data_IF_621052711830
#
_entry.id   IF_621052711830
#
_cell.length_a   1.000
_cell.length_b   1.000
_cell.length_c   1.000
_cell.angle_alpha   90.00
_cell.angle_beta   90.00
_cell.angle_gamma   90.00
#
_symmetry.space_group_name_H-M   'P 1'
#
loop_
_entity.id
_entity.type
_entity.pdbx_description
1 polymer ?
#
# COMPACT_ATOMS: atom_id res chain seq x y z
N UNK A 1 -25.71 -1.19 -6.41
CA UNK A 1 -25.62 0.21 -7.51
C UNK A 1 -24.61 -0.88 -8.33
N UNK A 2 -25.00 -0.26 -10.18
CA UNK A 2 -24.53 -0.81 -11.34
C UNK A 2 -22.93 -0.80 -10.86
N UNK A 3 -22.04 -1.42 -11.10
CA UNK A 3 -20.48 -1.38 -11.68
C UNK A 3 -19.96 -0.16 -12.43
N UNK A 4 -21.29 -0.01 -13.38
CA UNK A 4 -20.46 1.22 -14.43
C UNK A 4 -20.92 3.05 -13.89
N UNK A 5 -21.27 2.65 -12.37
CA UNK A 5 -20.95 4.32 -11.88
C UNK A 5 -19.80 4.08 -11.15
N UNK A 6 -18.77 3.12 -10.88
CA UNK A 6 -17.45 3.42 -10.46
C UNK A 6 -16.39 3.42 -11.82
N UNK A 7 -16.45 3.16 -13.20
CA UNK A 7 -15.58 3.14 -13.93
C UNK A 7 -15.15 4.62 -14.27
N UNK A 8 -13.61 4.54 -14.92
CA UNK A 8 -13.03 5.73 -15.12
C UNK A 8 -13.64 7.23 -14.22
N UNK A 9 -13.41 6.59 -13.34
CA UNK A 9 -14.18 8.18 -11.87
C UNK A 9 -12.88 8.09 -11.02
N UNK A 10 -12.71 9.36 -10.53
CA UNK A 10 -11.98 9.53 -8.82
C UNK A 10 -13.05 9.69 -8.09
N UNK A 11 -13.19 8.95 -6.94
CA UNK A 11 -14.24 9.18 -6.29
C UNK A 11 -14.08 9.22 -4.51
N UNK A 12 -14.42 10.50 -4.34
CA UNK A 12 -13.39 10.97 -2.70
C UNK A 12 -14.36 10.84 -1.47
N UNK A 13 -14.38 10.19 -0.92
CA UNK A 13 -15.03 10.02 0.63
C UNK A 13 -14.20 8.48 1.71
N UNK A 14 -14.50 8.37 2.65
CA UNK A 14 -14.01 7.36 3.31
C UNK A 14 -14.20 5.89 2.30
N UNK A 15 -13.11 5.18 2.22
CA UNK A 15 -12.57 4.18 1.37
C UNK A 15 -13.51 2.88 1.98
N UNK A 16 -13.88 2.87 3.13
CA UNK A 16 -14.51 1.72 3.54
C UNK A 16 -16.02 1.72 3.54
N UNK A 17 -16.37 2.86 3.38
CA UNK A 17 -18.01 2.82 2.96
C UNK A 17 -18.15 2.85 1.53
N UNK A 18 -17.05 3.33 0.93
CA UNK A 18 -17.40 3.42 -0.78
C UNK A 18 -16.74 2.06 -0.98
N UNK A 19 -15.93 1.06 -0.92
CA UNK A 19 -15.64 0.00 -1.27
C UNK A 19 -16.85 -1.07 -0.80
N UNK A 20 -17.66 -0.75 0.21
CA UNK A 20 -19.16 -1.32 0.52
C UNK A 20 -19.86 -1.11 -0.27
N UNK A 21 -20.03 0.23 -1.05
CA UNK A 21 -21.38 0.34 -1.62
C UNK A 21 -20.74 -0.48 -3.12
N UNK A 22 -20.04 -0.59 -3.54
CA UNK A 22 -19.39 -1.83 -4.71
C UNK A 22 -19.65 -2.85 -4.43
N UNK A 23 -20.33 -3.75 -5.69
CA UNK A 23 -20.59 -5.20 -5.96
C UNK A 23 -19.44 -5.94 -5.65
N UNK A 24 -19.47 -6.87 -4.41
CA UNK A 24 -18.80 -8.39 -4.53
C UNK A 24 -17.65 -8.62 -5.52
N UNK A 25 -16.83 -8.53 -5.37
CA UNK A 25 -15.67 -9.86 -6.76
C UNK A 25 -16.02 -9.01 -8.21
N UNK A 26 -15.89 -7.75 -8.34
CA UNK A 26 -16.28 -6.61 -9.53
C UNK A 26 -14.70 -5.96 -9.76
N UNK A 27 -13.87 -6.45 -9.03
CA UNK A 27 -12.28 -5.59 -8.71
C UNK A 27 -11.41 -6.71 -9.63
N UNK A 28 -10.53 -6.90 -10.24
CA UNK A 28 -9.43 -7.30 -10.82
C UNK A 28 -8.17 -7.11 -10.27
N UNK A 29 -7.67 -5.58 -9.86
CA UNK A 29 -6.81 -5.63 -9.16
C UNK A 29 -6.68 -4.49 -8.23
N UNK A 30 -6.10 -4.11 -7.17
CA UNK A 30 -6.51 -3.32 -5.68
C UNK A 30 -5.15 -2.81 -6.22
N UNK A 31 -4.80 -1.31 -6.04
CA UNK A 31 -3.14 -0.92 -5.19
C UNK A 31 -3.47 0.73 -4.08
N UNK A 32 -2.80 0.12 -3.10
CA UNK A 32 -3.65 0.95 -2.04
C UNK A 32 -2.46 1.44 -1.47
N UNK A 33 -2.52 2.65 -1.21
CA UNK A 33 -1.16 3.68 -0.41
C UNK A 33 -2.20 4.23 1.05
N UNK A 34 -2.57 3.18 1.64
CA UNK A 34 -2.90 3.73 3.18
C UNK A 34 -2.54 4.97 3.96
N UNK A 35 -2.89 5.09 4.70
CA UNK A 35 -2.27 6.13 5.58
C UNK A 35 -0.80 5.36 6.47
N UNK A 36 0.38 6.00 6.76
CA UNK A 36 1.30 5.55 7.11
C UNK A 36 1.24 5.25 8.66
N UNK A 37 0.44 6.36 9.73
CA UNK A 37 0.37 6.89 10.94
C UNK A 37 1.93 7.19 11.12
N UNK A 38 2.23 8.22 10.72
CA UNK A 38 3.83 8.70 10.64
C UNK A 38 3.48 9.15 12.38
N UNK A 39 2.78 9.89 13.13
CA UNK A 39 2.95 10.45 14.29
C UNK A 39 4.14 11.45 14.30
N UNK A 40 3.82 12.42 13.15
CA UNK A 40 4.94 13.24 13.46
C UNK A 40 4.84 14.44 14.49
N UNK A 41 5.66 14.24 15.53
CA UNK A 41 5.60 15.20 16.83
C UNK A 41 6.23 16.30 16.13
N UNK A 42 5.87 17.49 15.90
CA UNK A 42 6.19 18.76 15.70
C UNK A 42 6.51 18.96 14.15
N UNK A 43 7.04 20.36 13.83
CA UNK A 43 7.35 20.70 12.63
C UNK A 43 8.63 20.33 12.04
N UNK A 44 8.49 19.40 10.89
CA UNK A 44 9.92 19.15 9.99
C UNK A 44 10.43 20.09 9.91
N UNK A 45 11.58 20.70 10.34
CA UNK A 45 12.22 21.86 9.12
C UNK A 45 13.43 20.77 8.40
N UNK A 46 13.88 21.41 7.77
CA UNK A 46 14.98 21.09 6.55
C UNK A 46 16.44 22.34 7.69
N UNK A 47 17.59 21.45 6.92
CA UNK A 47 18.74 22.04 7.73
C UNK A 47 18.78 23.62 7.29
N UNK A 48 17.99 23.96 5.77
CA UNK A 48 18.16 25.31 5.37
C UNK A 48 16.74 26.11 6.55
N UNK A 49 16.42 25.83 7.52
CA UNK A 49 15.59 26.07 8.05
C UNK A 49 14.25 26.37 7.56
N UNK A 50 14.16 25.92 6.00
CA UNK A 50 12.63 25.46 5.42
C UNK A 50 11.34 24.68 6.26
N UNK A 51 11.00 24.84 6.72
CA UNK A 51 9.62 23.80 7.45
C UNK A 51 8.93 23.08 6.20
N UNK A 52 8.59 21.71 6.51
CA UNK A 52 8.75 20.48 5.84
C UNK A 52 7.14 20.33 6.26
N UNK A 53 6.40 20.76 5.19
CA UNK A 53 5.20 20.50 6.11
C UNK A 53 4.67 19.17 5.60
N UNK A 54 4.79 17.98 6.59
CA UNK A 54 4.65 17.02 6.76
C UNK A 54 3.17 16.73 6.97
N UNK A 55 2.63 15.60 6.72
CA UNK A 55 0.71 15.14 6.45
C UNK A 55 0.32 15.69 8.17
N UNK A 56 -0.03 16.97 8.09
CA UNK A 56 -0.98 17.12 9.44
C UNK A 56 -2.52 16.95 9.15
N UNK A 57 -2.77 16.05 8.32
CA UNK A 57 -4.12 15.80 8.15
C UNK A 57 -4.56 14.62 8.98
N UNK A 58 -5.88 14.74 9.41
CA UNK A 58 -6.71 14.11 10.53
C UNK A 58 -6.78 12.46 10.21
N UNK A 59 -7.06 12.08 8.90
CA UNK A 59 -6.63 10.76 8.56
C UNK A 59 -5.63 9.70 8.64
N UNK A 60 -4.37 10.80 9.17
CA UNK A 60 -3.17 10.03 8.95
C UNK A 60 -3.26 9.73 10.93
N UNK A 61 -3.67 10.39 11.38
CA UNK A 61 -3.70 10.41 12.88
C UNK A 61 -4.34 9.50 13.85
N UNK A 62 -3.91 8.04 13.79
CA UNK A 62 -4.40 7.26 15.20
C UNK A 62 -4.15 7.53 16.22
N UNK A 63 -4.98 7.29 17.42
CA UNK A 63 -4.81 7.31 19.17
C UNK A 63 -4.34 6.28 19.54
N UNK A 64 -4.12 5.26 19.05
CA UNK A 64 -3.07 4.40 19.32
C UNK A 64 -2.68 3.19 18.15
N UNK A 65 -1.96 2.14 18.27
CA UNK A 65 -1.74 1.09 17.19
C UNK A 65 -2.63 0.34 16.90
N UNK A 66 -3.44 0.00 18.01
CA UNK A 66 -4.71 -0.59 17.99
C UNK A 66 -5.46 0.10 17.29
N UNK A 67 -5.78 1.08 17.01
CA UNK A 67 -6.86 1.86 15.99
C UNK A 67 -6.56 1.63 15.07
N UNK A 68 -5.34 2.03 14.93
CA UNK A 68 -4.62 1.80 12.91
C UNK A 68 -4.75 0.86 12.44
N UNK A 69 -4.63 -1.08 13.57
CA UNK A 69 -4.63 -2.45 13.84
C UNK A 69 -6.40 -1.96 12.78
N UNK A 70 -7.38 -2.09 13.66
CA UNK A 70 -8.68 -1.93 13.28
C UNK A 70 -9.11 -1.21 12.32
N UNK A 71 -8.49 -0.09 12.01
CA UNK A 71 -9.05 0.65 10.55
C UNK A 71 -8.26 -0.10 9.36
N UNK A 72 -6.96 -0.81 9.39
CA UNK A 72 -6.50 -1.39 8.76
C UNK A 72 -6.96 -2.76 8.16
N UNK A 73 -7.59 -3.24 9.14
CA UNK A 73 -8.36 -4.51 9.17
C UNK A 73 -9.39 -4.42 8.50
N UNK A 74 -10.14 -3.38 8.31
CA UNK A 74 -11.68 -2.93 7.84
C UNK A 74 -11.57 -3.06 7.17
N UNK A 75 -10.74 -1.63 6.09
CA UNK A 75 -10.82 -1.87 4.65
C UNK A 75 -9.73 -2.61 3.87
N UNK A 76 -8.85 -3.39 4.36
CA UNK A 76 -8.84 -4.29 3.80
C UNK A 76 -9.70 -5.87 3.95
N UNK A 77 -10.48 -5.82 4.39
CA UNK A 77 -11.63 -6.77 4.66
C UNK A 77 -13.05 -6.04 3.93
N UNK A 78 -12.81 -4.77 2.83
CA UNK A 78 -13.75 -4.26 2.43
C UNK A 78 -13.09 -4.57 0.98
N UNK A 79 -11.80 -4.12 0.91
CA UNK A 79 -10.93 -4.35 -0.33
C UNK A 79 -11.15 -5.98 -0.74
N UNK A 80 -10.76 -6.93 -0.20
CA UNK A 80 -11.15 -8.48 0.01
C UNK A 80 -12.34 -8.52 -0.65
N UNK A 81 -13.63 -8.04 -0.44
CA UNK A 81 -14.97 -8.73 -0.60
C UNK A 81 -15.04 -8.20 -2.01
N UNK A 82 -14.65 -7.17 -2.05
CA UNK A 82 -15.03 -6.17 -3.84
C UNK A 82 -13.58 -7.23 -4.66
N UNK A 83 -12.65 -7.27 -4.42
CA UNK A 83 -11.73 -8.31 -5.06
C UNK A 83 -12.24 -9.49 -5.44
N UNK A 84 -12.02 -9.51 -7.21
CA UNK A 84 -12.60 -11.34 -7.58
C UNK A 84 -11.55 -12.49 -7.19
N UNK A 85 -11.98 -13.68 -7.56
CA UNK A 85 -11.38 -14.66 -6.93
C UNK A 85 -9.74 -14.76 -7.33
N UNK A 86 -9.86 -14.48 -8.70
CA UNK A 86 -8.46 -14.26 -9.61
C UNK A 86 -7.82 -13.32 -9.22
N UNK A 87 -8.31 -12.22 -8.43
CA UNK A 87 -7.81 -10.68 -8.37
C UNK A 87 -6.50 -10.75 -7.73
N UNK A 88 -5.57 -9.67 -7.53
CA UNK A 88 -4.53 -9.39 -6.65
C UNK A 88 -4.56 -8.15 -6.01
N UNK A 89 -3.95 -7.83 -5.31
CA UNK A 89 -3.53 -6.50 -4.31
C UNK A 89 -2.14 -6.16 -4.13
N UNK A 90 -2.13 -5.22 -4.59
CA UNK A 90 -0.69 -4.28 -4.24
C UNK A 90 -0.89 -3.52 -2.81
N UNK A 91 -0.05 -3.56 -1.69
CA UNK A 91 -0.02 -2.40 -0.59
C UNK A 91 1.27 -1.71 -0.37
N UNK A 92 1.38 -0.64 -0.63
CA UNK A 92 2.81 0.32 -0.57
C UNK A 92 2.34 0.77 0.77
N UNK A 93 3.75 0.57 1.68
CA UNK A 93 4.13 1.19 3.25
C UNK A 93 5.42 1.63 3.04
N UNK A 94 5.94 2.21 4.14
CA UNK A 94 7.00 2.36 4.87
C UNK A 94 7.50 1.30 6.33
N UNK A 95 8.88 1.44 6.39
CA UNK A 95 9.09 1.10 7.64
C UNK A 95 8.17 1.03 9.15
N UNK A 96 7.73 1.85 9.36
CA UNK A 96 6.76 2.38 10.32
C UNK A 96 5.54 1.80 9.88
N UNK A 97 4.75 1.11 8.63
CA UNK A 97 3.09 0.56 9.31
C UNK A 97 3.68 -0.89 8.27
N UNK A 98 4.40 -1.70 7.16
CA UNK A 98 4.72 -2.17 6.05
C UNK A 98 4.35 -3.70 7.01
N UNK A 99 5.36 -4.27 8.38
CA UNK A 99 4.78 -5.48 9.28
C UNK A 99 3.53 -5.88 9.35
N UNK A 100 2.91 -4.16 9.73
CA UNK A 100 1.51 -5.00 10.75
C UNK A 100 0.50 -5.10 9.65
N UNK A 101 0.80 -4.09 8.18
CA UNK A 101 0.14 -4.60 6.71
C UNK A 101 0.40 -5.96 6.67
N UNK A 102 1.55 -6.93 6.14
CA UNK A 102 1.29 -7.57 6.09
C UNK A 102 0.95 -8.88 6.74
N UNK A 103 1.59 -8.74 8.35
CA UNK A 103 0.54 -9.29 8.80
C UNK A 103 -1.19 -9.11 8.94
N UNK A 104 -1.84 -8.35 8.83
CA UNK A 104 -3.10 -8.13 8.78
C UNK A 104 -3.72 -8.69 8.06
N UNK A 105 -2.77 -8.43 6.58
CA UNK A 105 -3.35 -8.77 5.07
C UNK A 105 -3.01 -10.46 5.25
N UNK A 106 -1.81 -11.49 6.16
CA UNK A 106 -2.34 -13.16 6.16
C UNK A 106 -3.29 -13.32 7.25
N UNK A 107 -3.28 -13.05 8.20
CA UNK A 107 -4.88 -12.66 9.19
C UNK A 107 -5.78 -12.84 8.45
N UNK A 108 -6.26 -12.00 7.84
CA UNK A 108 -7.66 -11.74 6.70
C UNK A 108 -7.61 -12.76 5.87
N UNK A 109 -6.93 -13.64 5.39
CA UNK A 109 -6.76 -14.96 4.93
C UNK A 109 -6.06 -14.63 2.88
N UNK A 110 -5.63 -13.39 2.92
CA UNK A 110 -4.98 -12.87 1.85
C UNK A 110 -3.55 -14.13 1.21
N UNK A 111 -3.07 -14.23 0.36
CA UNK A 111 -2.18 -15.01 0.05
C UNK A 111 -0.86 -14.15 -0.46
N UNK A 112 0.17 -13.81 0.31
CA UNK A 112 1.51 -13.46 -0.33
C UNK A 112 2.29 -13.87 -1.00
N UNK A 113 2.61 -13.13 -2.33
CA UNK A 113 3.10 -13.64 -3.38
C UNK A 113 4.72 -13.02 -3.26
N UNK A 114 4.43 -11.68 -3.32
CA UNK A 114 6.12 -11.05 -2.95
C UNK A 114 6.23 -9.93 -2.24
N UNK A 115 7.46 -9.50 -1.53
CA UNK A 115 7.45 -8.20 -1.28
C UNK A 115 8.37 -7.52 -2.20
N UNK A 116 8.56 -6.31 -2.30
CA UNK A 116 8.90 -5.56 -3.47
C UNK A 116 9.84 -4.46 -3.03
N UNK A 117 10.37 -4.11 -2.93
CA UNK A 117 11.22 -3.17 -2.60
C UNK A 117 11.70 -2.06 -3.59
N UNK A 118 10.97 -0.99 -3.37
CA UNK A 118 11.04 0.70 -4.34
C UNK A 118 12.12 1.26 -3.60
N UNK A 119 13.55 1.21 -4.43
CA UNK A 119 14.83 2.01 -4.09
C UNK A 119 14.50 3.28 -4.93
N UNK A 120 14.36 4.39 -3.73
CA UNK A 120 14.11 5.81 -3.67
C UNK A 120 14.88 6.42 -4.74
N UNK A 121 15.57 6.69 -5.50
CA UNK A 121 17.13 7.59 -6.44
C UNK A 121 17.28 8.67 -5.37
N UNK A 122 16.16 9.66 -4.95
CA UNK A 122 16.77 10.85 -3.71
C UNK A 122 15.66 10.92 -2.74
N UNK A 123 16.45 9.81 -1.83
CA UNK A 123 15.80 9.91 -0.51
C UNK A 123 16.22 11.14 0.53
N UNK A 124 15.09 11.49 1.04
CA UNK A 124 15.25 12.37 2.23
C UNK A 124 16.28 12.03 3.15
N UNK A 125 17.65 12.75 3.68
CA UNK A 125 18.73 12.56 4.34
C UNK A 125 18.16 12.18 5.89
N UNK A 126 18.48 11.79 6.84
CA UNK A 126 18.13 12.26 8.56
C UNK A 126 18.68 12.98 8.77
N UNK A 127 17.91 14.11 8.96
CA UNK A 127 18.75 15.40 9.34
C UNK A 127 19.36 14.99 10.43
N UNK A 128 19.12 14.85 11.70
CA UNK A 128 19.98 14.57 13.11
C UNK A 128 21.13 13.40 12.85
N UNK A 129 21.39 12.59 11.88
CA UNK A 129 22.09 11.70 11.76
C UNK A 129 21.88 10.79 12.27
N UNK A 130 21.00 10.47 13.27
CA UNK A 130 20.96 8.93 14.65
C UNK A 130 20.38 8.56 14.12
N UNK A 131 19.86 7.59 12.61
CA UNK A 131 19.85 6.35 12.15
C UNK A 131 19.84 7.12 10.91
N UNK A 132 19.45 5.65 9.94
CA UNK A 132 19.84 5.28 8.45
C UNK A 132 19.02 6.20 7.81
N UNK A 133 19.45 7.18 6.32
CA UNK A 133 17.98 7.24 5.44
C UNK A 133 17.63 6.27 4.83
N UNK A 134 15.80 6.49 4.94
CA UNK A 134 14.75 5.81 4.47
C UNK A 134 14.95 5.71 2.90
N UNK A 135 15.46 4.77 2.35
CA UNK A 135 16.20 5.05 0.61
C UNK A 135 15.25 4.20 0.07
N UNK A 136 14.37 3.28 0.53
CA UNK A 136 13.20 2.64 -0.15
C UNK A 136 11.48 2.69 0.91
N UNK A 137 10.50 2.30 -0.26
CA UNK A 137 9.53 2.07 0.48
C UNK A 137 9.66 0.64 -0.05
N UNK A 138 8.51 -0.34 0.63
CA UNK A 138 7.73 -1.75 0.12
C UNK A 138 6.34 -1.84 -0.14
N UNK A 139 6.24 -2.77 -1.24
CA UNK A 139 4.85 -2.78 -1.43
C UNK A 139 5.21 -4.33 -1.52
N UNK A 140 4.05 -4.93 -0.38
CA UNK A 140 3.25 -6.27 -1.04
C UNK A 140 2.46 -6.62 -1.83
N UNK A 141 2.88 -7.86 -2.67
CA UNK A 141 1.90 -8.23 -3.98
C UNK A 141 1.26 -9.53 -3.19
N UNK A 142 -0.36 -9.24 -2.98
CA UNK A 142 -0.74 -10.45 -3.07
C UNK A 142 -2.17 -11.24 -3.57
N UNK A 143 -2.56 -12.16 -3.36
CA UNK A 143 -3.40 -12.90 -4.24
C UNK A 143 -4.87 -13.02 -3.23
N UNK A 144 -6.40 -13.00 -3.72
CA UNK A 144 -7.30 -13.02 -2.37
C UNK A 144 -6.92 -14.06 -2.04
N UNK A 145 -6.91 -15.46 -2.90
CA UNK A 145 -6.85 -16.89 -1.96
C UNK A 145 -5.28 -17.46 -2.43
N UNK A 146 -4.71 -18.45 -1.59
CA UNK A 146 -3.48 -19.76 -2.41
C UNK A 146 -4.21 -20.05 -3.47
N UNK A 147 -5.09 -20.76 -3.64
CA UNK A 147 -5.58 -20.88 -5.08
C UNK A 147 -6.32 -20.09 -5.95
N UNK A 148 -5.83 -18.54 -6.12
CA UNK A 148 -5.96 -17.70 -7.14
C UNK A 148 -5.29 -17.73 -8.49
N UNK A 149 -5.70 -17.71 -9.25
CA UNK A 149 -5.05 -17.99 -10.57
C UNK A 149 -5.00 -16.41 -11.33
N UNK A 150 -4.12 -15.68 -10.86
CA UNK A 150 -4.03 -14.22 -11.18
C UNK A 150 -2.79 -13.98 -11.78
N UNK A 151 -3.19 -13.08 -12.54
CA UNK A 151 -1.98 -12.29 -13.76
C UNK A 151 -1.15 -12.12 -13.61
N UNK A 152 0.04 -12.45 -13.94
CA UNK A 152 1.56 -12.19 -13.95
C UNK A 152 2.09 -12.14 -15.40
N UNK A 153 2.57 -11.23 -16.34
CA UNK A 153 2.99 -10.71 -17.38
C UNK A 153 4.51 -11.35 -17.56
N UNK A 154 5.43 -12.61 -16.90
CA UNK A 154 5.89 -13.14 -16.86
C UNK A 154 7.20 -12.52 -18.09
N UNK A 155 6.84 -12.59 -19.13
CA UNK A 155 7.68 -12.23 -20.62
C UNK A 155 7.89 -10.56 -20.84
N UNK A 156 6.89 -9.63 -20.62
CA UNK A 156 6.70 -8.86 -20.89
C UNK A 156 7.74 -8.10 -19.40
N UNK A 157 7.50 -8.54 -18.25
CA UNK A 157 8.77 -8.30 -17.18
C UNK A 157 10.05 -8.64 -16.89
N UNK A 158 10.02 -9.91 -18.36
CA UNK A 158 11.20 -10.31 -18.19
C UNK A 158 11.93 -9.83 -19.30
N UNK A 159 11.35 -8.79 -20.82
CA UNK A 159 11.83 -7.99 -21.39
C UNK A 159 12.03 -6.70 -21.10
N UNK A 160 11.19 -6.40 -20.09
CA UNK A 160 11.84 -5.15 -19.13
C UNK A 160 13.21 -4.97 -18.25
N UNK A 161 14.30 -5.96 -18.20
CA UNK A 161 14.80 -6.70 -17.33
C UNK A 161 15.80 -7.36 -18.21
N UNK A 162 16.16 -6.65 -19.61
CA UNK A 162 17.36 -7.61 -19.85
C UNK A 162 16.99 -8.56 -20.18
N UNK A 163 16.22 -9.24 -21.11
CA UNK A 163 15.85 -10.68 -21.05
C UNK A 163 15.78 -11.64 -19.82
N UNK A 164 16.30 -11.24 -18.63
CA UNK A 164 16.31 -11.66 -17.03
C UNK A 164 14.81 -11.69 -16.21
N UNK A 165 14.39 -12.82 -15.56
CA UNK A 165 13.72 -12.58 -14.88
C UNK A 165 13.57 -11.46 -13.89
N UNK A 166 12.42 -10.50 -13.53
CA UNK A 166 12.05 -9.18 -13.17
C UNK A 166 12.33 -10.12 -11.74
N UNK A 167 13.58 -8.34 -10.84
CA UNK A 167 13.74 -9.19 -9.46
C UNK A 167 12.74 -8.55 -8.68
N UNK A 168 12.43 -8.58 -7.36
CA UNK A 168 12.01 -7.70 -6.47
C UNK A 168 12.66 -6.89 -5.81
N UNK A 169 13.56 -6.16 -6.33
CA UNK A 169 14.37 -5.01 -6.04
C UNK A 169 14.05 -3.93 -6.90
N UNK A 170 13.36 -2.86 -7.09
CA UNK A 170 13.02 -1.77 -8.27
C UNK A 170 13.62 -0.09 -7.68
N UNK A 171 14.97 0.12 -9.51
CA UNK A 171 15.24 1.48 -9.10
C UNK A 171 14.41 2.08 -9.78
N UNK A 172 13.20 3.02 -9.84
CA UNK A 172 12.35 3.79 -10.55
C UNK A 172 12.38 5.23 -10.44
#
# INVERSE_FOLDING_TARGET
MSLKSYLNRVIVGDCIEKMNEMPPESVDLIFADPPYNLQLNGDLERPDQTKVYGVKESWDKFKSISDYDNYTKQWMISARRILKPNGSIWVIGSYHNIFRLGYILQDIGFWLLNDVIWRKVNPMPNFRGRRFTNAHETLIWASKMKTSKYTFNYEAMKSLNGDLQMRSDWSL
#
